data_IF_895856783592
#
_entry.id   IF_895856783592
#
_cell.length_a   1.000
_cell.length_b   1.000
_cell.length_c   1.000
_cell.angle_alpha   90.00
_cell.angle_beta   90.00
_cell.angle_gamma   90.00
#
_symmetry.space_group_name_H-M   'P 1'
#
loop_
_entity.id
_entity.type
_entity.pdbx_description
1 polymer ?
#
# COMPACT_ATOMS: atom_id res chain seq x y z
N UNK A 1 -2.23 -1.26 4.54
CA UNK A 1 -3.24 -1.53 3.44
C UNK A 1 -4.29 -1.97 3.54
N UNK A 2 -5.45 -1.51 3.14
CA UNK A 2 -7.20 -2.15 3.10
C UNK A 2 -7.45 -1.86 2.11
N UNK A 3 -9.01 -2.67 2.09
CA UNK A 3 -9.28 -2.83 1.07
C UNK A 3 -10.90 -1.75 1.21
N UNK A 4 -11.12 -1.16 0.19
CA UNK A 4 -12.73 -0.18 0.61
C UNK A 4 -13.57 -1.25 1.01
N UNK A 5 -14.23 -0.26 2.04
CA UNK A 5 -15.14 -0.97 2.25
C UNK A 5 -16.57 -1.12 1.34
N UNK A 6 -17.52 -1.87 1.80
CA UNK A 6 -18.94 -1.83 0.50
C UNK A 6 -19.68 -0.81 0.70
N UNK A 7 -19.76 0.38 1.61
CA UNK A 7 -20.10 1.80 1.36
C UNK A 7 -19.50 2.80 0.79
N UNK A 8 -18.68 2.24 0.68
CA UNK A 8 -17.32 3.49 -0.09
C UNK A 8 -17.42 2.90 -1.72
N UNK A 9 -17.45 1.82 -1.66
CA UNK A 9 -17.90 0.90 -3.37
C UNK A 9 -19.13 1.21 -3.77
N UNK A 10 -20.08 1.13 -2.62
CA UNK A 10 -21.21 1.78 -3.48
C UNK A 10 -21.82 3.60 -4.04
N UNK A 11 -20.82 4.36 -2.94
CA UNK A 11 -20.84 5.91 -3.54
C UNK A 11 -20.26 5.90 -4.72
N UNK A 12 -18.64 5.18 -4.91
CA UNK A 12 -18.55 5.23 -6.34
C UNK A 12 -19.31 4.71 -7.44
N UNK A 13 -20.16 3.69 -7.47
CA UNK A 13 -21.08 2.75 -8.17
C UNK A 13 -22.24 3.98 -8.09
N UNK A 14 -22.65 4.91 -7.61
CA UNK A 14 -23.74 5.61 -7.70
C UNK A 14 -22.84 6.97 -8.77
N UNK A 15 -21.73 7.50 -8.00
CA UNK A 15 -21.21 8.38 -8.45
C UNK A 15 -21.35 8.18 -10.33
N UNK A 16 -20.43 6.90 -10.65
CA UNK A 16 -20.68 6.65 -11.91
C UNK A 16 -22.03 6.97 -12.85
N UNK A 17 -22.88 5.68 -12.00
CA UNK A 17 -24.12 5.78 -12.94
C UNK A 17 -24.77 6.97 -12.90
N UNK A 18 -24.77 8.03 -11.72
CA UNK A 18 -25.83 9.11 -11.72
C UNK A 18 -24.99 10.22 -12.56
N UNK A 19 -23.71 10.48 -11.80
CA UNK A 19 -23.20 12.00 -11.89
C UNK A 19 -21.65 12.09 -12.89
N UNK A 20 -21.26 10.80 -13.06
CA UNK A 20 -20.06 10.85 -14.05
C UNK A 20 -19.81 9.73 -14.62
N UNK A 21 -20.72 8.90 -15.82
CA UNK A 21 -20.65 7.85 -16.56
C UNK A 21 -19.12 7.99 -16.76
N UNK A 22 -18.66 9.10 -17.26
CA UNK A 22 -17.03 9.00 -17.98
C UNK A 22 -15.99 8.55 -17.04
N UNK A 23 -16.23 8.64 -15.94
CA UNK A 23 -14.76 8.24 -14.39
C UNK A 23 -14.22 7.55 -14.87
N UNK A 24 -13.33 7.49 -15.06
CA UNK A 24 -11.80 6.89 -15.69
C UNK A 24 -11.49 6.09 -14.18
N UNK A 25 -11.18 5.00 -13.53
CA UNK A 25 -11.06 4.22 -12.66
C UNK A 25 -9.15 3.32 -12.89
N UNK A 26 -8.52 3.51 -11.85
CA UNK A 26 -7.07 2.54 -12.00
C UNK A 26 -7.49 1.66 -10.13
N UNK A 27 -7.68 0.28 -10.30
CA UNK A 27 -7.25 -0.12 -9.28
C UNK A 27 -6.29 -0.57 -9.10
N UNK A 28 -5.42 -0.63 -7.94
CA UNK A 28 -4.38 -1.55 -7.64
C UNK A 28 -4.67 -2.66 -6.64
N UNK A 29 -5.05 -3.56 -7.14
CA UNK A 29 -5.13 -4.80 -6.57
C UNK A 29 -4.33 -5.74 -5.97
N UNK A 30 -3.10 -5.26 -6.20
CA UNK A 30 -1.91 -5.77 -6.03
C UNK A 30 -1.78 -6.77 -4.03
N UNK A 31 -2.69 -6.25 -3.48
CA UNK A 31 -2.80 -6.85 -2.14
C UNK A 31 -3.82 -7.43 -1.99
N UNK A 32 -5.30 -7.54 -2.84
CA UNK A 32 -6.52 -7.58 -2.76
C UNK A 32 -6.35 -9.93 -2.51
N UNK A 33 -5.40 -10.48 -3.00
CA UNK A 33 -5.38 -11.63 -2.20
C UNK A 33 -5.31 -11.95 -0.84
N UNK A 34 -4.83 -10.82 -0.17
CA UNK A 34 -4.12 -10.79 1.52
C UNK A 34 -6.06 -10.27 2.33
N UNK A 35 -6.92 -10.09 1.68
CA UNK A 35 -7.87 -9.51 2.08
C UNK A 35 -9.13 -10.76 1.77
N UNK A 36 -9.87 -11.51 2.92
CA UNK A 36 -10.67 -12.69 2.59
C UNK A 36 -12.26 -11.20 1.98
N UNK A 37 -12.58 -12.46 1.24
CA UNK A 37 -13.93 -12.07 0.48
C UNK A 37 -13.37 -10.86 -0.36
N UNK A 38 -12.36 -10.30 -0.50
CA UNK A 38 -11.71 -9.25 -1.77
C UNK A 38 -12.88 -8.94 -2.83
N UNK A 39 -13.35 -8.30 -3.03
CA UNK A 39 -14.12 -8.00 -5.01
C UNK A 39 -13.24 -6.86 -5.27
N UNK A 40 -13.01 -6.93 -6.43
CA UNK A 40 -12.07 -5.97 -7.35
C UNK A 40 -13.24 -4.95 -7.40
N UNK A 41 -12.97 -3.45 -7.48
CA UNK A 41 -13.88 -2.56 -8.19
C UNK A 41 -14.38 -3.03 -9.26
N UNK A 42 -13.53 -3.60 -10.51
CA UNK A 42 -14.15 -4.26 -11.50
C UNK A 42 -14.60 -5.01 -11.67
N UNK A 43 -15.08 -5.70 -10.69
CA UNK A 43 -16.54 -6.27 -10.33
C UNK A 43 -17.41 -5.83 -10.51
N UNK A 44 -17.52 -4.63 -10.23
CA UNK A 44 -19.04 -3.46 -10.15
C UNK A 44 -18.96 -2.71 -11.18
N UNK A 45 -17.87 -2.04 -11.70
CA UNK A 45 -17.71 -1.19 -12.69
C UNK A 45 -16.84 -1.82 -13.65
N UNK A 46 -16.91 -2.61 -14.50
CA UNK A 46 -15.92 -3.09 -15.13
C UNK A 46 -15.65 -2.00 -16.40
N UNK A 47 -16.73 -1.47 -17.33
CA UNK A 47 -16.74 -0.49 -17.85
C UNK A 47 -15.89 0.44 -18.16
N UNK A 48 -15.61 1.28 -16.49
CA UNK A 48 -14.89 2.25 -16.08
C UNK A 48 -13.72 2.07 -15.47
N UNK A 49 -13.18 0.92 -14.91
CA UNK A 49 -11.89 0.46 -14.26
C UNK A 49 -10.68 -0.48 -14.85
N UNK A 50 -9.68 -0.05 -14.70
CA UNK A 50 -8.87 -0.57 -15.59
C UNK A 50 -8.16 -1.58 -13.87
N UNK A 51 -7.83 -2.45 -14.44
CA UNK A 51 -7.68 -2.93 -12.63
C UNK A 51 -5.71 -3.86 -13.15
N UNK A 52 -5.28 -2.77 -12.18
CA UNK A 52 -3.45 -3.97 -11.96
C UNK A 52 -3.16 -4.63 -10.74
N UNK A 53 -2.69 -6.14 -11.65
CA UNK A 53 -2.53 -6.97 -10.20
C UNK A 53 -1.24 -7.09 -10.46
N UNK A 54 -0.55 -7.21 -9.49
CA UNK A 54 1.40 -8.02 -9.38
C UNK A 54 1.15 -9.12 -8.44
N UNK A 55 2.15 -10.17 -9.33
CA UNK A 55 2.21 -11.60 -9.05
C UNK A 55 3.81 -10.99 -7.55
N UNK A 56 4.28 -10.16 -7.70
CA UNK A 56 5.17 -9.88 -6.64
C UNK A 56 5.09 -10.04 -5.18
N UNK A 57 3.86 -9.98 -4.50
CA UNK A 57 3.88 -10.15 -2.67
C UNK A 57 2.86 -11.19 -2.93
N UNK A 58 2.09 -11.94 -3.27
CA UNK A 58 1.87 -12.79 -2.93
C UNK A 58 2.68 -14.08 -3.42
N UNK A 59 3.17 -14.39 -4.37
CA UNK A 59 4.45 -15.50 -4.21
C UNK A 59 5.51 -14.83 -4.03
N UNK A 60 5.34 -14.21 -3.35
CA UNK A 60 7.53 -13.54 -3.23
C UNK A 60 7.99 -13.59 -4.32
N UNK A 61 7.39 -13.17 -5.57
CA UNK A 61 8.18 -13.16 -6.79
C UNK A 61 8.47 -10.92 -6.58
N UNK A 62 8.91 -10.48 -6.13
CA UNK A 62 9.39 -9.24 -6.21
C UNK A 62 10.46 -8.71 -7.56
N UNK A 63 11.16 -9.44 -7.62
CA UNK A 63 12.34 -9.35 -8.21
C UNK A 63 12.29 -9.96 -9.96
N UNK A 64 10.95 -10.96 -10.14
CA UNK A 64 10.20 -10.95 -10.97
C UNK A 64 9.83 -10.02 -11.96
N UNK A 65 9.47 -9.24 -11.91
CA UNK A 65 8.84 -7.42 -12.34
C UNK A 65 7.81 -7.88 -13.15
N UNK A 66 6.58 -8.89 -12.49
CA UNK A 66 5.54 -9.53 -13.51
C UNK A 66 4.54 -8.78 -12.42
N UNK A 67 3.36 -8.24 -13.54
CA UNK A 67 2.13 -7.74 -13.38
C UNK A 67 1.21 -8.15 -14.44
N UNK A 68 0.30 -8.04 -14.54
CA UNK A 68 -1.19 -8.35 -15.39
C UNK A 68 -2.05 -7.00 -14.96
N UNK A 69 -2.60 -6.14 -16.43
CA UNK A 69 -3.74 -5.27 -16.37
C UNK A 69 -4.66 -6.07 -17.20
N UNK A 70 -5.81 -5.45 -16.33
CA UNK A 70 -7.18 -6.43 -17.00
C UNK A 70 -8.34 -4.82 -17.48
N UNK A 71 -8.67 -4.84 -18.18
CA UNK A 71 -9.41 -4.24 -18.75
C UNK A 71 -10.74 -4.60 -19.67
N UNK A 72 -11.69 -4.59 -19.36
CA UNK A 72 -13.08 -4.88 -19.75
C UNK A 72 -13.15 -4.79 -21.13
N UNK A 73 -13.84 -5.55 -22.06
CA UNK A 73 -13.96 -5.26 -23.79
C UNK A 73 -14.52 -3.85 -24.44
N UNK A 74 -15.48 -4.10 -23.60
CA UNK A 74 -16.47 -2.86 -23.62
C UNK A 74 -16.17 -1.81 -22.63
N UNK A 75 -15.26 -0.97 -22.96
CA UNK A 75 -14.53 0.31 -21.64
C UNK A 75 -14.95 1.68 -22.30
N UNK A 76 -14.59 2.51 -21.02
CA UNK A 76 -14.98 3.99 -21.22
C UNK A 76 -14.04 4.50 -22.00
N UNK A 77 -12.53 3.60 -21.94
CA UNK A 77 -11.27 4.74 -22.48
C UNK A 77 -11.60 4.80 -23.87
N UNK A 78 -12.02 3.45 -24.35
CA UNK A 78 -12.06 3.67 -26.20
C UNK A 78 -13.13 4.39 -26.02
N UNK A 79 -14.23 4.29 -25.85
CA UNK A 79 -15.85 5.13 -25.86
C UNK A 79 -14.85 6.43 -25.90
N UNK A 80 -14.34 7.17 -25.02
CA UNK A 80 -13.59 9.05 -24.80
C UNK A 80 -12.35 8.93 -26.21
N UNK A 81 -11.29 7.69 -26.17
CA UNK A 81 -10.60 7.70 -27.18
C UNK A 81 -11.50 8.05 -29.04
N UNK A 82 -12.38 7.67 -29.38
CA UNK A 82 -13.19 7.67 -30.52
C UNK A 82 -13.86 9.09 -30.37
N UNK A 83 -13.91 10.10 -29.19
CA UNK A 83 -14.77 11.23 -28.72
C UNK A 83 -13.63 12.24 -29.03
N UNK A 84 -12.46 12.23 -29.31
CA UNK A 84 -11.45 13.37 -28.96
C UNK A 84 -11.15 14.05 -30.40
N UNK A 85 -11.11 15.29 -29.85
CA UNK A 85 -10.87 16.79 -31.31
C UNK A 85 -10.06 15.78 -32.24
N UNK A 86 -10.02 16.58 -33.67
CA UNK A 86 -9.60 16.01 -34.29
C UNK A 86 -7.77 16.33 -34.57
N UNK A 87 -7.69 18.08 -33.30
CA UNK A 87 -6.15 17.96 -33.47
C UNK A 87 -5.40 16.48 -32.52
N UNK A 88 -6.52 16.27 -31.47
CA UNK A 88 -5.81 15.22 -30.74
C UNK A 88 -5.51 13.64 -31.20
N UNK A 89 -6.43 13.68 -32.06
CA UNK A 89 -6.42 12.39 -32.91
C UNK A 89 -5.34 12.28 -33.65
N UNK A 90 -5.10 13.65 -34.14
CA UNK A 90 -3.53 13.84 -35.33
C UNK A 90 -2.44 13.43 -34.08
N UNK A 91 -2.13 13.88 -33.29
CA UNK A 91 -1.18 13.39 -32.21
C UNK A 91 -0.95 12.35 -31.64
N UNK A 92 -2.26 11.66 -32.15
CA UNK A 92 -2.03 10.04 -31.55
C UNK A 92 -1.75 9.27 -32.76
N UNK A 93 -1.92 9.70 -34.21
CA UNK A 93 -1.52 9.30 -35.53
C UNK A 93 -0.07 9.67 -35.45
N UNK A 94 0.61 10.70 -34.77
CA UNK A 94 2.06 10.96 -34.67
C UNK A 94 2.84 10.18 -33.96
N UNK A 95 2.10 9.86 -32.91
CA UNK A 95 2.82 8.64 -31.93
C UNK A 95 2.72 7.20 -32.24
N UNK A 96 1.50 7.12 -33.55
CA UNK A 96 1.34 5.48 -32.88
C UNK A 96 1.53 5.32 -34.38
N UNK A 97 1.78 6.27 -35.65
CA UNK A 97 1.46 5.77 -36.86
C UNK A 97 2.42 4.72 -37.35
N UNK A 98 3.65 5.21 -37.00
CA UNK A 98 4.86 4.05 -37.27
C UNK A 98 4.40 2.86 -36.89
N UNK A 99 3.73 2.65 -35.80
CA UNK A 99 3.40 1.17 -35.14
C UNK A 99 2.47 -0.01 -35.92
N UNK A 100 1.14 0.95 -36.34
CA UNK A 100 0.31 0.64 -37.11
C UNK A 100 -0.65 1.85 -37.57
N UNK A 101 -0.70 1.38 -38.91
CA UNK A 101 -1.66 2.28 -40.12
C UNK A 101 -3.15 2.94 -39.66
N UNK A 102 -3.67 1.70 -38.64
CA UNK A 102 -4.81 2.47 -38.29
C UNK A 102 -4.82 2.36 -36.83
N UNK A 103 -4.87 3.90 -36.71
CA UNK A 103 -4.37 4.47 -35.40
C UNK A 103 -5.77 5.07 -34.69
N UNK A 104 -6.46 5.60 -35.70
CA UNK A 104 -7.95 5.33 -35.05
C UNK A 104 -8.80 4.48 -34.37
N UNK A 105 -8.71 2.96 -34.90
CA UNK A 105 -9.29 1.90 -34.40
C UNK A 105 -8.49 1.27 -32.98
N UNK A 106 -7.05 2.00 -33.15
CA UNK A 106 -6.18 1.15 -32.01
C UNK A 106 -6.74 1.44 -30.98
N UNK A 107 -7.16 0.28 -29.95
CA UNK A 107 -7.60 0.40 -28.95
C UNK A 107 -6.88 0.45 -27.66
N UNK A 108 -7.56 0.96 -26.44
CA UNK A 108 -6.91 1.60 -25.33
C UNK A 108 -5.57 0.65 -24.39
N UNK A 109 -6.10 -0.62 -24.77
CA UNK A 109 -5.38 -1.90 -24.41
C UNK A 109 -3.75 -1.77 -25.13
N UNK A 110 -4.50 -1.99 -26.51
CA UNK A 110 -2.77 -1.68 -27.82
C UNK A 110 -2.31 -0.49 -27.56
N UNK A 111 -2.81 0.45 -27.08
CA UNK A 111 -1.54 1.60 -26.66
C UNK A 111 -0.73 1.40 -25.82
N UNK A 112 -1.45 0.94 -24.23
CA UNK A 112 -0.39 0.40 -23.53
C UNK A 112 0.35 0.20 -23.48
N UNK A 113 0.07 -1.37 -24.39
CA UNK A 113 1.17 -2.27 -24.90
C UNK A 113 2.55 -1.46 -25.63
N UNK A 114 1.71 -0.52 -26.58
CA UNK A 114 2.87 -0.05 -27.80
C UNK A 114 3.62 1.15 -26.49
N UNK A 115 3.26 2.06 -26.34
CA UNK A 115 3.91 2.47 -25.02
C UNK A 115 4.55 2.13 -24.11
N UNK A 116 4.09 0.72 -23.72
CA UNK A 116 5.55 0.10 -22.88
C UNK A 116 6.59 -0.35 -23.20
N UNK A 117 6.61 -0.26 -24.77
CA UNK A 117 7.98 -0.98 -25.68
C UNK A 117 9.12 0.43 -26.14
N UNK A 118 7.93 1.45 -26.29
CA UNK A 118 8.65 2.83 -26.35
C UNK A 118 9.50 3.20 -25.47
N UNK A 119 9.03 3.13 -23.69
CA UNK A 119 10.19 2.92 -22.71
C UNK A 119 12.12 2.75 -22.83
N UNK A 120 12.05 3.59 -23.55
CA UNK A 120 14.05 3.58 -23.59
C UNK A 120 14.57 3.15 -22.92
N UNK A 121 14.08 3.47 -21.53
CA UNK A 121 15.11 2.70 -20.74
C UNK A 121 15.23 1.56 -20.37
N UNK A 122 14.00 0.33 -20.81
CA UNK A 122 13.70 -0.62 -20.73
C UNK A 122 14.11 -1.51 -21.71
N UNK A 123 15.34 -1.92 -21.59
CA UNK A 123 15.72 -2.95 -23.40
C UNK A 123 14.87 -4.51 -23.21
N UNK A 124 13.86 -4.33 -22.29
CA UNK A 124 12.74 -5.17 -22.83
C UNK A 124 11.45 -4.93 -23.13
N UNK A 125 11.30 -5.12 -24.30
CA UNK A 125 9.76 -4.90 -25.38
C UNK A 125 9.11 -6.10 -24.81
N UNK A 126 8.61 -5.67 -23.64
CA UNK A 126 7.92 -6.80 -22.74
C UNK A 126 7.96 -7.71 -22.07
N UNK A 127 7.24 -8.99 -21.37
CA UNK A 127 7.85 -9.80 -20.74
C UNK A 127 8.41 -11.01 -21.46
N UNK A 128 9.38 -11.10 -20.90
CA UNK A 128 10.23 -12.89 -21.40
C UNK A 128 9.33 -13.77 -21.67
N UNK A 129 10.04 -14.50 -22.25
CA UNK A 129 9.21 -16.10 -22.20
C UNK A 129 9.28 -16.37 -20.94
N UNK A 130 10.53 -16.45 -20.15
CA UNK A 130 10.32 -17.10 -18.39
C UNK A 130 9.50 -16.43 -17.55
N UNK A 131 9.31 -15.11 -18.02
CA UNK A 131 8.75 -14.25 -16.88
C UNK A 131 7.02 -14.82 -17.52
N UNK A 132 6.76 -14.79 -18.37
CA UNK A 132 5.44 -15.52 -19.14
C UNK A 132 5.01 -16.70 -18.87
N UNK A 133 6.18 -17.44 -18.63
CA UNK A 133 5.65 -19.09 -17.82
C UNK A 133 5.28 -19.07 -16.50
N UNK A 134 6.13 -17.97 -16.08
CA UNK A 134 6.08 -18.06 -14.45
C UNK A 134 4.58 -17.48 -14.03
N UNK A 135 4.62 -16.65 -14.53
CA UNK A 135 3.41 -15.75 -14.74
C UNK A 135 1.82 -16.63 -14.72
N UNK A 136 2.27 -17.60 -16.08
CA UNK A 136 0.69 -18.59 -15.84
C UNK A 136 0.82 -19.70 -14.85
N UNK A 137 2.50 -20.21 -14.68
CA UNK A 137 2.52 -21.09 -13.24
C UNK A 137 1.83 -20.85 -12.30
N UNK A 138 2.07 -19.37 -11.88
CA UNK A 138 1.38 -18.98 -10.50
C UNK A 138 -0.18 -19.37 -10.81
N UNK A 139 -0.52 -18.70 -12.12
CA UNK A 139 -2.04 -18.79 -12.08
C UNK A 139 -2.76 -19.76 -12.05
N UNK A 140 -2.08 -20.86 -12.80
CA UNK A 140 -2.37 -22.34 -12.50
C UNK A 140 -2.53 -22.88 -11.29
N UNK A 141 -1.45 -22.87 -10.45
CA UNK A 141 -1.07 -22.78 -8.79
C UNK A 141 -2.33 -22.22 -8.41
N UNK A 142 -2.74 -21.08 -7.98
CA UNK A 142 -3.88 -20.10 -7.73
C UNK A 142 -5.01 -20.85 -7.98
N UNK A 143 -5.20 -21.35 -9.16
CA UNK A 143 -7.05 -21.88 -10.01
C UNK A 143 -6.50 -23.23 -8.97
N UNK A 144 -5.38 -23.99 -8.88
CA UNK A 144 -5.30 -25.24 -8.11
C UNK A 144 -5.32 -25.43 -6.79
N UNK A 145 -4.93 -24.80 -6.11
CA UNK A 145 -5.42 -24.41 -4.41
C UNK A 145 -6.63 -24.04 -4.21
N UNK A 146 -6.76 -23.09 -4.80
CA UNK A 146 -8.58 -22.41 -4.27
C UNK A 146 -9.36 -24.01 -4.79
N UNK A 147 -9.03 -25.00 -5.59
CA UNK A 147 -10.46 -25.92 -5.81
C UNK A 147 -9.82 -27.17 -4.86
N UNK A 148 -8.66 -26.92 -4.26
CA UNK A 148 -8.12 -27.87 -3.04
C UNK A 148 -8.16 -27.39 -1.52
N UNK A 149 -9.00 -25.91 -1.40
CA UNK A 149 -9.31 -25.74 0.00
C UNK A 149 -8.55 -24.13 0.50
N UNK A 150 -7.70 -23.63 -0.60
CA UNK A 150 -7.27 -22.35 -0.64
C UNK A 150 -5.73 -22.05 0.63
N UNK A 151 -4.78 -23.47 0.58
CA UNK A 151 -4.30 -23.70 1.49
C UNK A 151 -3.03 -22.84 1.44
N UNK A 152 -2.65 -22.53 0.42
CA UNK A 152 -1.14 -21.41 0.35
C UNK A 152 -2.13 -20.07 0.82
N UNK A 153 -2.70 -20.10 0.16
CA UNK A 153 -3.33 -18.01 1.07
C UNK A 153 -3.73 -18.37 2.55
N UNK A 154 -4.13 -19.34 3.15
CA UNK A 154 -4.34 -19.55 4.34
C UNK A 154 -3.22 -19.47 4.80
N UNK A 155 -1.93 -20.24 4.65
CA UNK A 155 -1.48 -20.14 5.31
C UNK A 155 0.03 -18.92 5.08
N UNK A 156 -0.38 -18.48 4.13
CA UNK A 156 0.50 -16.79 3.92
C UNK A 156 -0.52 -15.76 4.68
N UNK A 157 -1.62 -15.93 5.03
CA UNK A 157 -2.53 -15.01 5.81
C UNK A 157 -2.26 -15.35 7.43
N UNK A 158 -1.94 -16.65 7.25
CA UNK A 158 -1.56 -17.10 9.07
C UNK A 158 -0.24 -16.17 9.25
N UNK A 159 0.54 -16.28 8.44
CA UNK A 159 1.96 -16.27 9.03
C UNK A 159 1.89 -14.25 8.97
N UNK A 160 1.35 -13.71 7.84
CA UNK A 160 1.23 -12.34 7.88
C UNK A 160 0.74 -11.87 9.47
N UNK A 161 -0.33 -12.30 9.82
CA UNK A 161 -1.15 -12.28 10.61
C UNK A 161 -0.44 -12.14 11.95
N UNK A 162 0.45 -13.72 12.25
CA UNK A 162 1.07 -13.55 13.29
C UNK A 162 2.37 -12.74 13.59
N UNK A 163 2.52 -12.35 12.15
CA UNK A 163 4.00 -10.96 12.35
C UNK A 163 3.62 -9.90 12.61
N UNK A 164 2.27 -9.35 12.18
CA UNK A 164 1.62 -7.91 12.71
C UNK A 164 0.97 -8.18 14.08
N UNK A 165 0.27 -9.69 14.55
CA UNK A 165 0.19 -9.35 16.20
C UNK A 165 1.94 -9.31 16.87
N UNK A 166 2.63 -9.99 16.76
CA UNK A 166 3.71 -10.00 17.24
C UNK A 166 4.52 -8.24 17.10
N UNK A 167 4.28 -8.30 16.00
CA UNK A 167 5.04 -6.27 16.18
C UNK A 167 4.06 -5.76 17.26
N UNK A 168 2.93 -5.36 17.20
CA UNK A 168 1.46 -4.65 17.39
C UNK A 168 2.42 -4.88 19.04
N UNK A 169 2.04 -6.00 19.68
CA UNK A 169 1.94 -6.51 21.36
C UNK A 169 3.07 -6.24 21.79
N UNK A 170 4.83 -6.48 20.80
CA UNK A 170 5.78 -5.54 21.16
C UNK A 170 5.98 -4.51 21.17
N UNK A 171 5.12 -3.42 20.80
CA UNK A 171 5.00 -1.87 20.94
C UNK A 171 3.86 -1.40 21.96
N UNK A 172 3.39 -2.56 22.90
CA UNK A 172 2.16 -2.37 23.75
C UNK A 172 1.22 -2.33 23.39
N UNK A 173 0.86 -2.46 22.38
CA UNK A 173 -0.88 -2.50 21.71
C UNK A 173 -1.41 -4.24 21.42
N UNK A 174 -2.78 -4.35 21.45
CA UNK A 174 -3.59 -5.44 21.25
C UNK A 174 -4.35 -4.61 20.28
N UNK A 175 -3.83 -5.88 18.63
CA UNK A 175 -4.52 -5.79 17.46
C UNK A 175 -5.84 -5.96 17.42
N UNK A 176 -6.74 -5.03 17.00
CA UNK A 176 -8.17 -5.30 16.97
C UNK A 176 -8.02 -6.12 15.45
N UNK A 177 -8.92 -7.38 15.49
CA UNK A 177 -8.67 -7.83 14.20
C UNK A 177 -10.02 -6.94 13.04
N UNK A 178 -9.05 -6.78 11.48
CA UNK A 178 -10.19 -6.07 10.78
C UNK A 178 -10.30 -6.58 9.47
N UNK A 179 -11.50 -7.43 9.25
CA UNK A 179 -11.22 -7.99 7.89
C UNK A 179 -11.19 -7.08 6.38
N UNK A 180 -10.88 -6.03 6.57
CA UNK A 180 -10.52 -5.38 5.37
C UNK A 180 -8.71 -4.94 5.60
N UNK A 181 -8.44 -5.25 6.46
CA UNK A 181 -7.02 -5.21 6.32
C UNK A 181 -5.74 -6.03 5.66
N UNK A 182 -5.54 -6.07 4.74
CA UNK A 182 -4.62 -6.44 3.75
C UNK A 182 -3.30 -7.37 4.78
N UNK A 183 -3.00 -6.37 5.95
CA UNK A 183 -1.82 -6.79 6.89
C UNK A 183 -0.19 -7.42 5.72
N UNK A 184 0.32 -6.92 4.63
CA UNK A 184 0.90 -6.71 4.11
C UNK A 184 2.24 -6.23 4.67
N UNK A 185 1.62 -4.68 4.91
CA UNK A 185 2.46 -3.82 5.53
C UNK A 185 1.68 -2.97 6.75
N UNK A 186 2.74 -2.91 7.79
CA UNK A 186 2.24 -1.85 8.86
C UNK A 186 2.63 -0.53 8.71
N UNK A 187 1.42 0.36 8.57
CA UNK A 187 2.04 1.83 9.28
C UNK A 187 1.44 1.75 10.06
N UNK A 188 2.65 2.52 11.06
CA UNK A 188 2.79 2.39 12.46
C UNK A 188 2.87 4.19 12.66
N UNK A 189 1.73 4.94 13.29
CA UNK A 189 1.25 6.70 13.64
C UNK A 189 2.46 6.51 14.98
N UNK A 190 3.28 7.48 14.86
CA UNK A 190 3.93 7.37 16.30
C UNK A 190 3.36 8.77 17.11
N UNK A 191 2.34 9.34 16.68
CA UNK A 191 1.58 10.67 17.01
C UNK A 191 0.83 9.99 17.89
N UNK A 192 -0.20 9.07 17.47
CA UNK A 192 -1.51 8.10 18.12
C UNK A 192 -0.56 7.13 19.12
N UNK A 193 0.45 6.73 19.22
CA UNK A 193 0.87 6.01 19.77
C UNK A 193 1.77 6.63 21.23
N UNK A 194 2.25 8.06 20.82
CA UNK A 194 2.55 8.94 21.87
C UNK A 194 1.71 9.55 22.34
N UNK A 195 0.65 9.98 22.14
CA UNK A 195 -0.59 10.13 22.59
C UNK A 195 -1.37 9.44 23.53
N UNK A 196 -1.22 8.18 22.91
CA UNK A 196 -2.00 7.17 24.06
C UNK A 196 -1.23 7.05 25.28
N UNK A 197 0.00 6.87 25.14
CA UNK A 197 1.20 6.54 25.92
C UNK A 197 1.78 7.57 27.00
N UNK A 198 1.61 8.69 26.91
CA UNK A 198 2.37 9.85 26.96
C UNK A 198 1.48 10.98 27.05
N UNK A 199 0.16 11.46 26.57
CA UNK A 199 -0.80 12.20 26.11
C UNK A 199 -0.23 13.51 25.28
N UNK A 200 -1.26 14.34 25.08
CA UNK A 200 -1.06 15.69 23.89
C UNK A 200 0.25 16.16 24.08
N UNK A 201 -0.09 16.73 25.50
CA UNK A 201 1.55 17.47 25.53
C UNK A 201 2.49 16.59 24.99
N UNK A 202 3.15 15.74 25.26
CA UNK A 202 3.94 14.79 24.70
C UNK A 202 4.57 15.10 23.17
N UNK A 203 2.74 14.93 22.69
CA UNK A 203 3.32 14.79 20.93
C UNK A 203 3.25 16.52 20.54
N UNK A 204 2.95 17.58 21.12
CA UNK A 204 2.97 18.79 20.99
C UNK A 204 4.44 18.89 21.21
N UNK A 205 5.36 18.54 21.87
CA UNK A 205 6.48 18.72 22.59
C UNK A 205 7.14 17.93 21.53
N UNK A 206 6.96 16.89 20.83
CA UNK A 206 7.74 15.82 20.08
C UNK A 206 7.79 16.45 18.75
N UNK A 207 6.61 17.28 18.55
CA UNK A 207 6.81 18.02 16.80
C UNK A 207 7.28 18.89 17.33
N UNK A 208 7.34 20.11 17.95
CA UNK A 208 8.34 21.54 18.54
C UNK A 208 9.40 21.06 18.04
N UNK A 209 10.03 19.98 19.13
CA UNK A 209 11.20 20.12 19.19
C UNK A 209 12.32 18.96 17.97
N UNK A 210 11.42 18.42 17.41
CA UNK A 210 12.01 16.83 16.51
C UNK A 210 11.14 16.89 14.68
N UNK A 211 11.90 16.58 14.25
CA UNK A 211 11.61 16.03 12.59
C UNK A 211 11.05 14.67 12.77
N UNK A 212 10.38 14.45 11.73
CA UNK A 212 9.85 12.94 11.49
C UNK A 212 10.55 12.22 11.27
N UNK A 213 11.63 12.52 10.44
CA UNK A 213 12.56 12.32 9.96
C UNK A 213 13.73 11.53 10.96
N UNK A 214 13.51 12.19 12.07
CA UNK A 214 14.86 11.71 13.39
C UNK A 214 14.72 10.77 14.09
N UNK A 215 13.09 10.08 14.05
CA UNK A 215 12.73 8.57 14.27
C UNK A 215 13.26 7.16 13.44
N UNK A 216 13.28 8.07 12.34
CA UNK A 216 13.64 7.06 11.35
C UNK A 216 15.34 6.82 11.37
N UNK A 217 16.29 7.81 11.17
CA UNK A 217 17.45 8.16 11.02
C UNK A 217 17.87 7.47 12.71
N UNK A 218 17.41 7.71 14.31
CA UNK A 218 17.44 7.07 14.98
C UNK A 218 17.18 5.58 14.89
N UNK A 219 16.51 4.87 14.58
CA UNK A 219 16.16 3.48 14.46
C UNK A 219 17.18 2.91 14.03
N UNK A 220 18.10 3.70 12.71
CA UNK A 220 19.17 2.79 11.90
C UNK A 220 20.26 3.25 12.46
N UNK A 221 20.61 4.37 12.94
CA UNK A 221 22.12 4.65 13.98
C UNK A 221 22.03 3.47 15.00
N UNK A 222 20.98 3.98 15.84
CA UNK A 222 20.96 3.33 17.48
C UNK A 222 20.31 2.10 17.52
N UNK A 223 20.01 1.63 16.36
CA UNK A 223 19.88 0.48 16.54
C UNK A 223 19.76 -0.65 15.58
N UNK A 224 20.31 -0.29 14.44
CA UNK A 224 20.53 -1.20 13.13
C UNK A 224 19.09 -1.43 12.30
N UNK A 225 17.95 -0.79 12.60
CA UNK A 225 16.55 -0.84 12.24
C UNK A 225 16.07 0.03 11.37
N UNK A 226 16.45 -0.50 9.89
CA UNK A 226 16.08 0.28 8.80
C UNK A 226 14.46 0.33 8.40
N UNK A 227 13.51 1.30 8.87
CA UNK A 227 12.37 1.05 8.66
C UNK A 227 12.01 2.45 7.55
N UNK A 228 10.53 2.34 7.05
CA UNK A 228 10.50 3.34 5.76
C UNK A 228 9.66 4.43 6.51
N UNK A 229 10.12 5.56 5.88
CA UNK A 229 9.14 6.93 6.39
C UNK A 229 7.76 6.52 5.55
N UNK A 230 6.55 6.90 6.66
CA UNK A 230 5.03 6.86 6.01
C UNK A 230 4.95 8.30 5.33
N UNK A 231 4.92 9.06 5.81
CA UNK A 231 5.06 10.31 4.68
C UNK A 231 5.43 9.86 3.59
N UNK A 232 6.30 9.39 2.84
CA UNK A 232 6.56 8.98 1.11
C UNK A 232 5.74 8.45 0.70
N UNK A 233 4.43 7.54 1.91
CA UNK A 233 3.54 6.77 0.87
C UNK A 233 2.46 7.20 1.32
N UNK A 234 1.99 9.10 0.99
CA UNK A 234 1.02 9.50 1.40
C UNK A 234 0.36 8.88 2.91
N UNK A 235 0.92 8.80 3.78
CA UNK A 235 0.61 8.21 5.38
C UNK A 235 1.19 9.48 6.26
N UNK A 236 0.69 9.44 7.79
CA UNK A 236 0.72 10.28 7.99
C UNK A 236 2.05 11.07 8.30
N UNK A 237 2.59 11.98 8.47
CA UNK A 237 3.84 12.91 8.57
C UNK A 237 4.96 11.83 9.95
N UNK A 238 4.29 11.78 10.16
CA UNK A 238 4.90 11.30 11.56
C UNK A 238 4.96 9.41 11.97
N UNK A 239 4.61 8.69 10.38
CA UNK A 239 4.63 7.45 10.91
C UNK A 239 5.52 6.71 10.03
N UNK A 240 5.83 5.37 10.49
CA UNK A 240 6.93 4.51 9.79
C UNK A 240 6.02 3.47 9.25
N UNK A 241 6.65 2.53 8.31
CA UNK A 241 6.02 1.56 7.07
C UNK A 241 7.05 0.70 7.52
N UNK A 242 6.42 -0.42 7.94
CA UNK A 242 7.23 -1.90 8.41
C UNK A 242 6.84 -2.89 7.21
N UNK A 243 7.63 -3.58 6.41
CA UNK A 243 7.24 -5.11 5.95
C UNK A 243 6.72 -6.23 6.38
N UNK A 244 5.95 -7.19 6.47
CA UNK A 244 5.30 -8.18 7.13
C UNK A 244 5.75 -9.54 6.63
N UNK A 245 6.51 -9.27 5.17
CA UNK A 245 6.94 -10.39 4.38
C UNK A 245 8.64 -10.97 4.17
N UNK A 246 9.27 -10.09 4.71
CA UNK A 246 10.48 -10.23 4.92
C UNK A 246 11.79 -10.84 5.79
N UNK A 247 11.23 -10.81 6.86
CA UNK A 247 11.87 -11.26 8.21
C UNK A 247 11.15 -12.27 8.69
N UNK A 248 11.96 -13.16 9.83
CA UNK A 248 11.60 -13.93 10.47
C UNK A 248 10.41 -13.51 11.51
N UNK A 249 9.51 -13.93 12.14
CA UNK A 249 8.31 -13.75 13.26
C UNK A 249 9.15 -13.25 13.97
N UNK A 250 10.11 -13.85 14.87
CA UNK A 250 11.14 -13.27 15.89
C UNK A 250 11.39 -12.18 16.04
N UNK A 251 11.79 -11.65 14.61
CA UNK A 251 12.73 -10.21 14.32
C UNK A 251 11.28 -9.21 14.63
N UNK A 252 10.05 -9.58 14.31
CA UNK A 252 8.94 -8.30 14.56
C UNK A 252 8.93 -8.01 16.17
N UNK A 253 8.62 -8.82 17.22
CA UNK A 253 9.31 -8.57 18.04
C UNK A 253 10.78 -7.54 18.40
N UNK A 254 11.67 -8.10 18.04
CA UNK A 254 12.65 -6.69 18.07
C UNK A 254 12.36 -5.72 17.51
N UNK A 255 11.66 -5.48 16.41
CA UNK A 255 10.95 -4.37 15.43
C UNK A 255 10.30 -3.71 16.63
N UNK A 256 9.25 -4.03 17.41
CA UNK A 256 8.61 -3.28 18.34
C UNK A 256 8.73 -2.85 19.62
N UNK A 257 10.20 -3.71 20.09
CA UNK A 257 10.59 -3.55 20.84
C UNK A 257 11.70 -2.18 21.27
N UNK A 258 12.33 -2.31 19.75
CA UNK A 258 13.30 -1.27 19.08
C UNK A 258 12.56 0.17 19.01
N UNK A 259 11.35 -0.01 18.01
CA UNK A 259 10.74 1.58 17.77
C UNK A 259 10.11 1.83 19.50
N UNK A 260 9.46 1.46 19.96
CA UNK A 260 9.26 1.46 21.55
C UNK A 260 10.32 2.55 22.37
N UNK A 261 11.48 1.54 22.62
CA UNK A 261 12.52 2.01 23.05
C UNK A 261 12.75 3.36 22.67
N UNK A 262 12.97 3.84 21.11
CA UNK A 262 13.35 4.93 20.79
C UNK A 262 12.08 5.88 21.28
N UNK A 263 10.86 5.43 21.32
CA UNK A 263 9.66 6.66 21.57
C UNK A 263 10.32 7.09 22.92
N UNK A 264 10.35 5.61 23.75
CA UNK A 264 10.28 6.06 25.29
C UNK A 264 11.34 6.73 25.59
N UNK A 265 12.34 6.81 25.08
CA UNK A 265 13.54 7.94 25.02
C UNK A 265 13.34 9.52 24.82
N UNK A 266 12.55 9.42 23.94
CA UNK A 266 11.76 11.10 23.54
C UNK A 266 10.95 10.97 24.80
N UNK A 267 10.26 10.09 25.36
CA UNK A 267 9.44 10.77 26.45
C UNK A 267 10.01 10.85 27.47
N UNK A 268 11.18 10.27 28.02
CA UNK A 268 12.09 10.45 29.05
C UNK A 268 13.06 12.05 29.08
N UNK A 269 13.15 12.26 27.62
CA UNK A 269 14.15 13.72 27.16
C UNK A 269 12.82 14.49 27.69
N UNK A 270 11.04 14.41 27.00
CA UNK A 270 10.22 15.29 27.59
C UNK A 270 9.96 15.54 28.71
N UNK A 271 9.93 14.59 29.51
CA UNK A 271 9.59 14.61 31.04
C UNK A 271 10.64 15.13 31.67
N UNK A 272 12.06 15.21 31.34
CA UNK A 272 13.34 15.72 32.26
C UNK A 272 13.16 17.67 32.14
N UNK A 273 12.06 18.22 30.63
CA UNK A 273 12.16 19.58 30.28
C UNK A 273 11.18 20.38 30.84
N UNK A 274 9.85 19.03 31.66
CA UNK A 274 8.90 19.45 32.52
C UNK A 274 9.43 20.25 33.84
N UNK A 275 8.71 21.32 34.67
CA UNK A 275 9.09 21.94 35.70
C UNK A 275 9.37 20.89 36.82
N UNK A 276 10.05 21.13 38.11
CA UNK A 276 9.72 19.88 38.66
C UNK A 276 9.22 20.27 40.10
N UNK A 277 8.16 19.64 39.74
CA UNK A 277 7.24 20.00 40.97
C UNK A 277 7.70 19.61 42.73
N UNK A 278 8.80 20.24 43.08
CA UNK A 278 8.98 20.52 44.42
C UNK A 278 7.81 19.83 45.33
N UNK A 279 7.85 19.34 45.97
CA UNK A 279 6.56 18.64 46.97
C UNK A 279 6.59 20.05 48.13
N UNK A 280 6.39 20.99 48.12
CA UNK A 280 6.45 22.42 49.18
C UNK A 280 5.69 21.82 50.08
N UNK A 281 6.79 21.41 51.38
CA UNK A 281 6.21 21.23 52.91
C UNK A 281 6.00 22.84 52.76
N UNK A 282 4.18 22.80 52.91
CA UNK A 282 3.88 24.12 53.91
C UNK A 282 4.33 24.31 55.15
N UNK A 283 5.46 24.63 55.41
CA UNK A 283 5.54 25.36 56.75
C UNK A 283 4.60 26.36 56.93
N UNK A 284 3.71 26.21 58.10
CA UNK A 284 2.78 26.89 59.15
C UNK A 284 3.62 27.66 59.90
N UNK A 285 4.41 28.93 59.57
CA UNK A 285 4.82 29.84 60.74
C UNK A 285 3.49 30.21 61.71
N UNK A 286 3.53 30.40 62.91
CA UNK A 286 2.43 30.41 63.79
C UNK A 286 2.73 32.12 64.29
#
# INVERSE_FOLDING_TARGET
SYAMDSKTVELLVDIVERWNPNLMIVTDDVYATFVPGFQSLMARLPHNTICVYSFSKYFGATGWRTAAIALHRDNIFDALLKRLPRKRKGELQQRYGSIRSDVENMRFIDRMVADSRQVALNHTAGLSLPQQLQMTLFALYSIIDKREGDNFRQAMLEIINKRLATLWENMGFTLVPDPLRAGYYSEIDLTVWGKRFYGEDFVDWLRLNHSPLDVVFRLATETSLVVLNGGGFDGPEWSIRVSLANLKEDDYAIIGQKVRGILDSYAERWKNTLPTVESGKLKTER
#
